data_IF_462173053241
#
_entry.id   IF_462173053241
#
_cell.length_a   1.000
_cell.length_b   1.000
_cell.length_c   1.000
_cell.angle_alpha   90.00
_cell.angle_beta   90.00
_cell.angle_gamma   90.00
#
_symmetry.space_group_name_H-M   'P 1'
#
loop_
_entity.id
_entity.type
_entity.pdbx_description
1 polymer ?
#
# COMPACT_ATOMS: atom_id res chain seq x y z
N UNK A 1 18.85 -0.57 13.01
CA UNK A 1 18.86 -1.94 13.12
C UNK A 1 19.77 -2.19 11.89
N UNK A 2 20.95 -3.19 12.43
CA UNK A 2 22.02 -3.52 11.33
C UNK A 2 21.63 -4.99 10.45
N UNK A 3 21.33 -6.02 11.31
CA UNK A 3 21.42 -7.11 11.48
C UNK A 3 20.36 -7.97 12.32
N UNK A 4 20.43 -9.16 12.06
CA UNK A 4 19.29 -10.23 13.23
C UNK A 4 20.34 -11.81 13.10
N UNK A 5 20.47 -11.62 14.29
CA UNK A 5 20.90 -12.84 14.23
C UNK A 5 19.93 -14.14 15.52
N UNK A 6 20.62 -15.51 15.17
CA UNK A 6 19.53 -16.45 16.49
C UNK A 6 20.84 -16.19 17.62
N UNK A 7 20.18 -16.44 18.23
CA UNK A 7 21.36 -16.51 20.06
C UNK A 7 19.98 -17.07 20.84
N UNK A 8 20.29 -18.79 21.32
CA UNK A 8 20.02 -19.88 21.76
C UNK A 8 18.43 -19.74 21.42
N UNK A 9 17.88 -19.37 20.04
CA UNK A 9 16.30 -19.56 19.97
C UNK A 9 15.95 -18.51 20.29
N UNK A 10 16.45 -17.33 20.55
CA UNK A 10 16.27 -15.50 20.91
C UNK A 10 16.38 -14.67 19.88
N UNK A 11 16.03 -13.60 19.24
CA UNK A 11 16.39 -12.91 18.30
C UNK A 11 17.22 -11.53 18.85
N UNK A 12 18.53 -11.90 18.32
CA UNK A 12 19.88 -10.94 18.87
C UNK A 12 19.40 -9.77 17.48
N UNK A 13 19.02 -8.47 18.42
CA UNK A 13 19.23 -7.05 17.51
C UNK A 13 20.37 -6.29 17.68
N UNK A 14 21.61 -6.80 16.93
CA UNK A 14 22.11 -5.95 16.34
C UNK A 14 21.74 -4.18 15.56
N UNK A 15 22.44 -2.85 16.57
CA UNK A 15 22.12 -1.47 16.24
C UNK A 15 23.14 -1.18 15.93
N UNK A 16 23.13 0.29 15.11
CA UNK A 16 23.79 1.20 14.41
C UNK A 16 24.80 1.53 14.90
N UNK A 17 24.37 2.15 16.35
CA UNK A 17 25.93 2.27 17.35
C UNK A 17 26.67 1.36 17.91
N UNK A 18 26.64 -0.16 17.76
CA UNK A 18 27.37 -1.20 18.01
C UNK A 18 26.97 -2.20 19.23
N UNK A 19 25.52 -1.30 19.95
CA UNK A 19 24.60 -2.12 20.75
C UNK A 19 23.95 -3.23 20.50
N UNK A 20 23.64 -4.23 20.99
CA UNK A 20 22.76 -4.80 20.81
C UNK A 20 21.71 -5.76 22.15
N UNK A 21 20.48 -6.29 21.15
CA UNK A 21 19.72 -6.66 22.80
C UNK A 21 18.81 -7.57 21.86
N UNK A 22 18.87 -8.87 22.80
CA UNK A 22 17.89 -10.10 22.72
C UNK A 22 16.55 -9.51 23.14
N UNK A 23 16.07 -10.07 22.09
CA UNK A 23 14.33 -10.55 21.81
C UNK A 23 13.45 -11.70 22.08
N UNK A 24 12.18 -11.76 22.94
CA UNK A 24 11.65 -13.31 22.03
C UNK A 24 10.98 -12.91 20.70
N UNK A 25 10.71 -11.68 20.31
CA UNK A 25 10.08 -11.51 19.32
C UNK A 25 10.69 -9.80 18.46
N UNK A 26 10.77 -10.51 17.11
CA UNK A 26 10.63 -8.79 15.92
C UNK A 26 9.64 -8.92 15.66
N UNK A 27 8.74 -7.29 15.48
CA UNK A 27 7.86 -7.64 14.10
C UNK A 27 8.09 -5.98 13.68
N UNK A 28 8.09 -6.26 11.63
CA UNK A 28 8.78 -5.56 10.88
C UNK A 28 7.40 -4.80 10.73
N UNK A 29 6.98 -3.55 11.02
CA UNK A 29 5.92 -2.83 10.99
C UNK A 29 6.75 -1.72 9.63
N UNK A 30 7.30 -1.75 8.79
CA UNK A 30 7.54 -0.90 8.19
C UNK A 30 7.22 -0.47 6.74
N UNK A 31 5.79 -0.22 7.06
CA UNK A 31 4.42 -0.14 6.27
C UNK A 31 4.89 -1.04 4.55
N UNK A 32 3.68 -0.84 4.02
CA UNK A 32 3.75 -1.14 2.58
C UNK A 32 4.77 -0.08 1.23
N UNK A 33 4.23 -0.82 0.30
CA UNK A 33 4.54 -0.44 -1.06
C UNK A 33 3.31 -0.12 -1.77
N UNK A 34 3.43 1.24 -2.76
CA UNK A 34 2.52 1.12 -3.52
C UNK A 34 2.75 -0.33 -4.87
N UNK A 35 2.38 -1.10 -5.76
CA UNK A 35 2.83 -1.87 -6.67
C UNK A 35 2.90 -0.98 -7.84
N UNK A 36 3.86 0.09 -8.20
CA UNK A 36 3.90 0.66 -9.00
C UNK A 36 3.35 0.02 -10.02
N UNK A 37 4.22 -0.84 -10.54
CA UNK A 37 4.67 -1.72 -11.40
C UNK A 37 3.77 -2.76 -12.04
N UNK A 38 2.99 -3.11 -10.95
CA UNK A 38 1.69 -3.71 -11.44
C UNK A 38 0.49 -2.68 -12.09
N UNK A 39 -0.09 -1.70 -11.50
CA UNK A 39 -0.49 -0.45 -12.23
C UNK A 39 -0.20 -0.19 -13.69
N UNK A 40 0.90 0.23 -13.78
CA UNK A 40 1.48 0.22 -15.38
C UNK A 40 0.85 -0.82 -16.11
N UNK A 41 1.29 -2.39 -15.45
CA UNK A 41 1.05 -3.28 -16.26
C UNK A 41 -0.68 -3.29 -16.90
N UNK A 42 -1.44 -2.43 -15.78
CA UNK A 42 -2.84 -2.69 -16.08
C UNK A 42 -3.58 -1.61 -16.72
N UNK A 43 -2.08 -0.94 -17.36
CA UNK A 43 -2.47 0.60 -18.26
C UNK A 43 -3.12 1.80 -17.55
N UNK A 44 -3.41 1.75 -15.94
CA UNK A 44 -3.21 3.07 -14.94
C UNK A 44 -2.25 3.78 -15.81
N UNK A 45 -2.61 4.87 -15.59
CA UNK A 45 -1.69 6.30 -15.70
C UNK A 45 -0.83 6.38 -14.65
N UNK A 46 0.23 7.25 -14.73
CA UNK A 46 0.92 7.70 -13.25
C UNK A 46 1.30 8.91 -13.46
N UNK A 47 1.10 9.67 -12.47
CA UNK A 47 2.10 11.15 -12.47
C UNK A 47 3.24 10.88 -11.96
N UNK A 48 3.80 12.30 -11.87
CA UNK A 48 5.36 12.16 -11.79
C UNK A 48 6.01 12.23 -10.44
N UNK A 49 5.12 11.57 -9.46
CA UNK A 49 5.20 10.89 -8.34
C UNK A 49 5.21 9.43 -7.85
N UNK A 50 4.66 8.94 -9.22
CA UNK A 50 4.41 7.64 -9.55
C UNK A 50 3.18 7.21 -8.37
N UNK A 51 2.13 8.60 -8.58
CA UNK A 51 0.86 8.43 -8.00
C UNK A 51 -0.57 8.59 -8.88
N UNK A 52 -1.48 7.10 -8.76
CA UNK A 52 -2.30 6.53 -9.51
C UNK A 52 -3.21 7.92 -10.18
N UNK A 53 -3.41 7.87 -11.82
CA UNK A 53 -4.28 9.15 -11.74
C UNK A 53 -5.79 8.24 -12.05
N UNK A 54 -7.11 9.16 -11.32
CA UNK A 54 -8.00 9.26 -11.74
C UNK A 54 -9.03 10.15 -11.63
N UNK A 55 -10.35 9.72 -11.68
CA UNK A 55 -11.26 11.15 -11.90
C UNK A 55 -11.84 11.38 -10.62
N UNK A 56 -12.99 12.04 -9.98
CA UNK A 56 -13.37 12.06 -8.84
C UNK A 56 -14.38 10.29 -8.66
N UNK A 57 -14.33 10.00 -9.77
CA UNK A 57 -15.28 8.75 -9.55
C UNK A 57 -14.50 7.30 -9.47
N UNK A 58 -13.37 7.48 -9.13
CA UNK A 58 -12.22 6.98 -9.11
C UNK A 58 -11.74 6.28 -10.27
N UNK A 59 -12.80 6.50 -11.18
CA UNK A 59 -12.60 5.99 -12.97
C UNK A 59 -10.97 6.32 -13.44
N UNK A 60 -9.69 5.03 -13.81
CA UNK A 60 -8.76 5.73 -14.38
C UNK A 60 -9.09 6.00 -16.22
N UNK A 61 -7.77 6.57 -16.55
CA UNK A 61 -7.73 6.80 -17.93
C UNK A 61 -8.56 5.46 -19.13
N UNK A 62 -8.27 4.23 -18.49
CA UNK A 62 -9.21 3.42 -19.06
C UNK A 62 -10.39 3.09 -18.67
N UNK A 63 -11.41 3.17 -19.43
CA UNK A 63 -12.92 3.18 -19.26
C UNK A 63 -13.26 1.99 -18.48
N UNK A 64 -14.24 2.41 -17.41
CA UNK A 64 -14.75 0.75 -16.71
C UNK A 64 -13.37 0.04 -15.59
N UNK A 65 -12.48 0.45 -15.73
CA UNK A 65 -11.39 0.50 -14.99
C UNK A 65 -10.93 1.45 -13.34
N UNK A 66 -11.66 0.57 -12.38
CA UNK A 66 -11.77 2.01 -10.94
C UNK A 66 -10.86 1.29 -10.10
N UNK A 67 -10.27 2.21 -9.56
CA UNK A 67 -9.12 2.19 -8.65
C UNK A 67 -9.40 2.69 -6.60
N UNK A 68 -9.97 1.88 -6.05
CA UNK A 68 -9.94 1.75 -4.98
C UNK A 68 -9.33 1.55 -3.86
N UNK A 69 -9.64 1.76 -2.50
CA UNK A 69 -8.81 1.30 -1.45
C UNK A 69 -7.35 1.70 -1.30
N UNK A 70 -6.26 1.32 -0.01
CA UNK A 70 -5.22 1.37 -0.33
C UNK A 70 -4.20 1.73 -1.49
N UNK A 71 -4.53 1.25 -2.56
CA UNK A 71 -3.76 1.32 -3.89
C UNK A 71 -3.98 2.50 -4.73
N UNK A 72 -5.25 3.26 -3.90
CA UNK A 72 -5.33 4.54 -4.87
C UNK A 72 -4.82 5.85 -3.81
N UNK A 73 -4.12 5.82 -2.84
CA UNK A 73 -3.96 6.25 -2.05
C UNK A 73 -2.51 6.63 -1.53
N UNK A 74 -1.78 7.68 -0.91
CA UNK A 74 -0.19 7.26 -0.41
C UNK A 74 0.33 6.82 0.52
N UNK A 75 -0.70 7.24 1.56
CA UNK A 75 -0.28 6.99 3.20
C UNK A 75 -1.58 6.85 3.84
N UNK A 76 -1.31 5.36 3.77
CA UNK A 76 -2.22 4.41 4.55
C UNK A 76 -3.80 4.88 4.20
N UNK A 77 -4.85 3.54 3.91
CA UNK A 77 -5.98 3.56 4.07
C UNK A 77 -6.62 2.96 4.55
N UNK A 78 -7.37 3.52 5.41
CA UNK A 78 -8.20 2.66 6.53
C UNK A 78 -9.16 1.72 5.79
N UNK A 79 -9.75 0.38 6.53
CA UNK A 79 -10.82 -0.27 6.09
C UNK A 79 -12.08 0.78 5.67
N UNK A 80 -12.68 1.21 6.67
CA UNK A 80 -13.61 2.42 6.60
C UNK A 80 -13.67 3.37 4.93
N UNK A 81 -12.43 3.94 4.62
CA UNK A 81 -12.11 4.71 3.58
C UNK A 81 -12.10 3.57 2.21
N UNK A 82 -11.92 2.20 2.51
CA UNK A 82 -12.09 1.48 1.36
C UNK A 82 -12.82 1.00 0.92
N UNK A 83 -13.83 0.75 1.83
CA UNK A 83 -15.33 0.54 1.82
C UNK A 83 -15.98 2.05 1.31
N UNK A 84 -15.83 3.18 1.37
CA UNK A 84 -16.14 4.10 1.08
C UNK A 84 -16.18 4.31 -0.32
N UNK A 85 -14.81 3.59 -1.03
CA UNK A 85 -14.44 4.22 -2.17
C UNK A 85 -15.09 3.52 -3.10
N UNK A 86 -15.31 1.84 -2.65
CA UNK A 86 -16.30 0.74 -2.81
C UNK A 86 -17.75 0.93 -3.23
N UNK A 87 -18.26 1.55 -2.41
CA UNK A 87 -19.45 2.28 -2.18
C UNK A 87 -20.16 3.38 -3.29
N UNK A 88 -18.69 4.36 -3.52
CA UNK A 88 -18.85 5.54 -4.39
C UNK A 88 -18.64 5.08 -5.96
N UNK A 89 -17.62 4.00 -6.13
CA UNK A 89 -17.66 3.58 -7.57
C UNK A 89 -18.77 2.87 -7.62
N UNK A 90 -19.20 1.39 -7.10
CA UNK A 90 -20.29 1.07 -7.51
C UNK A 90 -21.70 1.97 -7.61
N UNK A 91 -21.58 2.97 -6.91
CA UNK A 91 -23.36 3.63 -7.17
C UNK A 91 -22.73 4.81 -8.56
N UNK A 92 -21.56 4.90 -8.76
CA UNK A 92 -21.25 5.76 -10.08
C UNK A 92 -21.51 4.86 -11.47
N UNK A 93 -20.80 2.87 -11.21
CA UNK A 93 -21.10 2.33 -12.06
C UNK A 93 -23.08 1.61 -12.26
N UNK A 94 -23.48 2.21 -11.79
CA UNK A 94 -25.18 1.79 -11.48
C UNK A 94 -25.45 3.08 -12.13
N UNK A 95 -25.39 4.38 -11.80
CA UNK A 95 -26.25 5.32 -12.71
C UNK A 95 -25.64 5.21 -13.98
N UNK A 96 -24.70 4.71 -14.05
CA UNK A 96 -23.91 5.12 -15.92
C UNK A 96 -24.11 3.66 -16.49
N UNK A 97 -25.06 2.99 -16.19
CA UNK A 97 -24.96 1.68 -17.20
C UNK A 97 -26.16 1.90 -18.27
#
# INVERSE_FOLDING_TARGET
MVSLENEDGLVKVNFTDGYYTIYDRVIYAIGGTTPVDFLKKCGITLDENEKPIFDENYETAVKGLYLGGDIAVRSGGSIAMALNHAHHIVTHILKNK
#
